data_IF_537027726677
#
_entry.id   IF_537027726677
#
_cell.length_a   1.000
_cell.length_b   1.000
_cell.length_c   1.000
_cell.angle_alpha   90.00
_cell.angle_beta   90.00
_cell.angle_gamma   90.00
#
_symmetry.space_group_name_H-M   'P 1'
#
loop_
_entity.id
_entity.type
_entity.pdbx_description
1 polymer ?
#
# COMPACT_ATOMS: atom_id res chain seq x y z
N UNK A 1 -12.59 -17.51 -17.20
CA UNK A 1 -11.42 -16.15 -16.54
C UNK A 1 -12.13 -15.10 -17.57
N UNK A 2 -12.71 -14.52 -17.58
CA UNK A 2 -13.07 -13.02 -18.20
C UNK A 2 -12.23 -11.97 -18.49
N UNK A 3 -12.06 -12.03 -19.35
CA UNK A 3 -10.97 -10.67 -20.15
C UNK A 3 -11.06 -9.56 -19.56
N UNK A 4 -12.56 -9.40 -18.73
CA UNK A 4 -13.08 -8.02 -17.89
C UNK A 4 -12.19 -7.69 -16.82
N UNK A 5 -11.27 -8.65 -16.06
CA UNK A 5 -10.92 -8.48 -14.54
C UNK A 5 -9.93 -8.06 -14.66
N UNK A 6 -9.26 -7.58 -16.25
CA UNK A 6 -7.80 -6.98 -16.54
C UNK A 6 -8.32 -5.69 -17.18
N UNK A 7 -8.88 -5.64 -17.69
CA UNK A 7 -9.37 -4.47 -18.01
C UNK A 7 -9.77 -3.21 -17.15
N UNK A 8 -10.07 -3.64 -16.15
CA UNK A 8 -10.73 -2.55 -15.20
C UNK A 8 -9.62 -1.92 -14.61
N UNK A 9 -8.53 -2.35 -14.38
CA UNK A 9 -7.19 -1.93 -14.13
C UNK A 9 -6.83 -1.08 -15.12
N UNK A 10 -7.15 -1.00 -16.26
CA UNK A 10 -7.20 -0.39 -17.57
C UNK A 10 -7.01 0.72 -17.84
N UNK A 11 -7.89 1.81 -16.60
CA UNK A 11 -8.39 3.16 -16.78
C UNK A 11 -7.24 4.07 -16.33
N UNK A 12 -6.43 4.14 -16.85
CA UNK A 12 -5.81 5.76 -16.92
C UNK A 12 -3.48 5.16 -16.37
N UNK A 13 -3.49 4.34 -16.28
CA UNK A 13 -1.83 3.88 -16.18
C UNK A 13 -1.25 5.14 -17.56
N UNK A 14 -0.94 6.00 -17.87
CA UNK A 14 -0.64 6.76 -19.49
C UNK A 14 0.55 5.64 -19.40
N UNK A 15 0.48 5.08 -20.97
CA UNK A 15 1.66 4.20 -21.30
C UNK A 15 3.22 4.68 -20.58
N UNK A 16 2.97 6.18 -20.47
CA UNK A 16 4.35 6.21 -20.06
C UNK A 16 4.60 6.17 -18.64
N UNK A 17 4.11 6.32 -17.73
CA UNK A 17 4.07 5.77 -16.64
C UNK A 17 4.02 4.02 -16.20
N UNK A 18 3.58 3.20 -17.18
CA UNK A 18 4.04 1.81 -17.39
C UNK A 18 5.50 1.39 -17.31
N UNK A 19 5.44 1.94 -18.69
CA UNK A 19 7.37 2.53 -19.02
C UNK A 19 7.92 2.79 -17.91
N UNK A 20 7.72 3.58 -17.15
CA UNK A 20 8.97 4.02 -16.03
C UNK A 20 8.68 2.69 -15.13
N UNK A 21 7.27 2.09 -14.69
CA UNK A 21 7.43 1.22 -13.35
C UNK A 21 8.58 0.32 -13.95
N UNK A 22 8.01 -0.29 -15.00
CA UNK A 22 9.24 -0.95 -15.67
C UNK A 22 10.63 -0.98 -15.26
N UNK A 23 11.28 0.73 -15.25
CA UNK A 23 12.37 0.85 -15.26
C UNK A 23 13.15 0.51 -13.49
N UNK A 24 11.62 1.04 -12.70
CA UNK A 24 12.38 0.83 -11.41
C UNK A 24 13.02 -0.41 -11.02
N UNK A 25 12.69 -1.86 -11.57
CA UNK A 25 12.80 -2.93 -10.80
C UNK A 25 14.21 -2.91 -11.03
N UNK A 26 15.18 -2.41 -12.31
CA UNK A 26 16.32 -2.65 -13.16
C UNK A 26 17.50 -1.39 -12.02
N UNK A 27 18.36 -1.58 -11.06
CA UNK A 27 18.96 -1.19 -9.87
C UNK A 27 19.72 0.21 -11.07
N UNK A 28 19.95 -0.21 -12.30
CA UNK A 28 20.80 0.57 -13.02
C UNK A 28 19.69 1.46 -13.74
N UNK A 29 18.20 1.15 -13.71
CA UNK A 29 17.29 2.09 -14.77
C UNK A 29 16.73 3.20 -13.18
N UNK A 30 17.03 2.56 -12.29
CA UNK A 30 15.62 3.11 -11.21
C UNK A 30 16.09 4.62 -10.83
N UNK A 31 17.17 4.82 -10.81
CA UNK A 31 17.12 6.39 -10.20
C UNK A 31 17.23 7.30 -11.99
N UNK A 32 16.69 6.82 -12.90
CA UNK A 32 16.39 7.62 -13.91
C UNK A 32 14.62 7.40 -13.73
N UNK A 33 13.93 6.08 -13.78
CA UNK A 33 13.03 6.31 -13.42
C UNK A 33 12.31 7.39 -12.49
N UNK A 34 12.54 7.33 -11.13
CA UNK A 34 12.35 8.35 -10.15
C UNK A 34 12.27 9.82 -10.75
N UNK A 35 13.53 10.49 -11.15
CA UNK A 35 13.41 11.38 -11.82
C UNK A 35 12.95 11.69 -12.88
N UNK A 36 12.01 10.79 -13.29
CA UNK A 36 10.99 10.73 -14.61
C UNK A 36 9.38 11.06 -13.66
N UNK A 37 9.27 9.90 -12.64
CA UNK A 37 8.04 10.62 -11.93
C UNK A 37 8.16 11.59 -11.17
N UNK A 38 9.10 12.13 -10.56
CA UNK A 38 9.40 13.14 -9.75
C UNK A 38 8.82 14.34 -10.96
N UNK A 39 9.48 14.34 -12.01
CA UNK A 39 9.05 15.52 -12.87
C UNK A 39 7.71 15.25 -13.33
N UNK A 40 6.99 14.32 -13.57
CA UNK A 40 5.75 14.03 -14.03
C UNK A 40 4.86 13.82 -13.06
N UNK A 41 5.11 14.32 -11.33
CA UNK A 41 4.29 15.05 -10.39
C UNK A 41 4.01 16.04 -10.33
N UNK A 42 5.12 17.22 -11.23
CA UNK A 42 4.72 18.44 -11.30
C UNK A 42 4.18 19.32 -12.25
N UNK A 43 3.63 17.96 -13.47
CA UNK A 43 2.70 18.30 -14.37
C UNK A 43 1.26 17.78 -14.45
N UNK A 44 0.89 16.65 -13.20
CA UNK A 44 -0.13 16.58 -12.95
C UNK A 44 -0.67 16.74 -11.74
N UNK A 45 -2.70 16.97 -12.20
CA UNK A 45 -3.37 17.49 -10.96
C UNK A 45 -3.39 16.59 -9.69
N UNK A 46 -3.68 16.75 -8.64
CA UNK A 46 -3.38 16.39 -7.65
C UNK A 46 -3.89 14.83 -7.39
N UNK A 47 -5.39 15.35 -7.96
CA UNK A 47 -6.17 13.65 -8.31
C UNK A 47 -5.67 12.34 -8.46
N UNK A 48 -4.71 12.62 -9.27
CA UNK A 48 -4.11 11.91 -10.34
C UNK A 48 -2.73 11.56 -9.87
N UNK A 49 -1.98 11.78 -8.96
CA UNK A 49 -1.00 11.78 -8.37
C UNK A 49 -0.68 10.44 -7.86
N UNK A 50 -1.59 9.74 -7.36
CA UNK A 50 -1.68 8.50 -6.41
C UNK A 50 -0.58 7.57 -6.97
N UNK A 51 -0.56 7.32 -8.69
CA UNK A 51 0.38 6.09 -9.11
C UNK A 51 1.65 6.09 -8.69
N UNK A 52 1.75 7.83 -9.20
CA UNK A 52 3.27 8.30 -9.68
C UNK A 52 3.84 8.26 -8.20
N UNK A 53 3.58 8.58 -6.86
CA UNK A 53 3.46 8.78 -5.66
C UNK A 53 4.25 7.05 -5.25
N UNK A 54 3.08 6.03 -5.40
CA UNK A 54 3.37 4.64 -5.58
C UNK A 54 4.41 4.30 -6.18
N UNK A 55 5.29 4.48 -7.84
CA UNK A 55 5.74 4.07 -8.23
C UNK A 55 7.35 5.09 -7.40
N UNK A 56 7.16 5.88 -6.60
CA UNK A 56 8.45 6.28 -5.88
C UNK A 56 8.51 5.98 -4.69
N UNK A 57 7.46 5.66 -3.97
CA UNK A 57 7.41 4.28 -2.89
C UNK A 57 8.28 3.25 -3.41
N UNK A 58 8.10 2.73 -3.89
CA UNK A 58 8.37 1.15 -4.12
C UNK A 58 9.67 1.59 -4.75
N UNK A 59 9.99 2.71 -5.55
CA UNK A 59 11.57 2.62 -6.07
C UNK A 59 13.03 3.15 -4.96
N UNK A 60 12.05 4.06 -3.55
CA UNK A 60 12.74 4.33 -2.66
C UNK A 60 13.07 3.03 -1.65
N UNK A 61 12.26 2.03 -1.87
CA UNK A 61 11.63 0.84 -0.96
C UNK A 61 12.89 0.19 -1.72
N UNK A 62 13.01 -0.43 -2.94
CA UNK A 62 14.08 -1.38 -3.37
C UNK A 62 15.77 -0.36 -3.58
N UNK A 63 15.75 0.38 -3.21
CA UNK A 63 16.67 1.62 -3.17
C UNK A 63 17.40 1.55 -1.69
N UNK A 64 16.51 0.62 -0.40
CA UNK A 64 16.52 0.69 0.74
C UNK A 64 16.34 2.20 1.54
N UNK A 65 15.56 3.21 0.75
CA UNK A 65 15.79 4.69 1.25
C UNK A 65 14.40 4.52 1.83
N UNK A 66 14.33 4.04 3.24
CA UNK A 66 13.21 4.00 4.13
C UNK A 66 12.35 4.98 3.94
N UNK A 67 13.00 6.06 4.78
CA UNK A 67 12.27 7.80 5.14
C UNK A 67 11.79 7.68 4.37
N UNK A 68 12.08 8.21 2.61
CA UNK A 68 11.48 8.79 1.58
C UNK A 68 10.20 7.74 1.30
N UNK A 69 10.60 6.34 1.13
CA UNK A 69 9.60 5.75 1.30
C UNK A 69 8.12 5.50 2.08
N UNK A 70 8.44 5.81 3.17
CA UNK A 70 7.46 6.15 4.23
C UNK A 70 6.99 7.29 3.76
N UNK A 71 8.11 8.46 3.78
CA UNK A 71 7.12 9.91 3.18
C UNK A 71 6.14 9.49 1.85
N UNK A 72 6.48 9.02 0.70
CA UNK A 72 5.64 8.89 -0.18
C UNK A 72 4.15 7.91 0.07
N UNK A 73 4.64 6.87 0.81
CA UNK A 73 3.65 5.73 1.83
C UNK A 73 2.42 6.71 2.36
N UNK A 74 2.98 7.80 3.13
CA UNK A 74 1.91 8.60 3.92
C UNK A 74 1.23 10.04 3.14
N UNK A 75 1.77 10.52 1.52
CA UNK A 75 1.13 11.02 0.47
C UNK A 75 -0.11 10.32 0.22
N UNK A 76 0.41 8.83 -0.37
CA UNK A 76 -0.49 7.81 -0.89
C UNK A 76 -2.03 7.74 0.08
N UNK A 77 -1.94 7.57 1.45
CA UNK A 77 -2.65 7.05 2.38
C UNK A 77 -3.89 8.50 2.90
N UNK A 78 -2.69 9.96 2.55
CA UNK A 78 -3.71 11.50 2.64
C UNK A 78 -4.69 11.29 1.56
N UNK A 79 -3.70 10.67 0.17
CA UNK A 79 -4.52 11.05 -0.91
C UNK A 79 -5.66 10.50 -1.21
N UNK A 80 -5.25 8.78 -1.33
CA UNK A 80 -6.12 7.99 -1.59
C UNK A 80 -6.44 6.59 -0.56
N UNK A 81 -6.73 6.73 0.43
CA UNK A 81 -6.43 5.77 1.45
C UNK A 81 -7.15 4.79 1.18
N UNK A 82 -8.03 4.29 0.54
CA UNK A 82 -9.24 3.31 0.49
C UNK A 82 -8.77 3.21 -1.34
N UNK A 83 -7.56 3.16 -1.73
CA UNK A 83 -7.84 2.65 -3.10
C UNK A 83 -6.67 1.83 -3.17
N UNK A 84 -6.75 1.08 -4.25
CA UNK A 84 -5.44 0.04 -4.74
C UNK A 84 -4.06 0.45 -4.15
N UNK A 85 -3.67 1.41 -4.82
CA UNK A 85 -2.71 2.61 -4.28
C UNK A 85 -2.28 2.60 -2.60
N UNK A 86 -3.74 2.88 -2.05
CA UNK A 86 -3.31 3.42 -0.67
C UNK A 86 -3.29 2.06 -0.07
N UNK A 87 -4.01 0.80 -0.42
CA UNK A 87 -3.72 -0.21 0.03
C UNK A 87 -2.34 -0.65 0.03
N UNK A 88 -1.71 -0.65 -1.25
CA UNK A 88 -0.27 -0.44 -1.07
C UNK A 88 0.71 0.13 -0.41
N UNK A 89 0.72 0.82 -0.68
CA UNK A 89 1.12 2.02 0.65
C UNK A 89 1.13 1.66 1.81
N UNK A 90 0.18 1.02 2.65
CA UNK A 90 0.08 0.61 4.16
C UNK A 90 0.55 -0.87 3.66
N UNK A 91 0.62 -1.38 2.75
CA UNK A 91 1.48 -2.69 2.93
C UNK A 91 2.67 -2.44 3.08
N UNK A 92 3.41 -1.73 2.77
CA UNK A 92 5.08 -0.81 2.08
C UNK A 92 5.31 -0.62 3.91
N UNK A 93 4.22 0.20 4.39
CA UNK A 93 4.81 0.53 5.68
C UNK A 93 4.69 -0.50 6.90
N UNK A 94 4.14 -1.81 6.56
CA UNK A 94 4.08 -2.71 7.78
C UNK A 94 5.33 -3.38 6.97
N UNK A 95 5.70 -3.02 6.05
CA UNK A 95 6.88 -4.03 5.45
C UNK A 95 8.18 -3.20 6.01
N UNK A 96 8.28 -1.51 5.53
CA UNK A 96 9.29 -0.99 6.92
C UNK A 96 9.72 -1.02 7.79
N UNK A 97 8.48 -1.10 8.49
CA UNK A 97 8.56 -1.24 10.24
C UNK A 97 8.97 -2.61 10.86
N UNK A 98 8.73 -3.77 9.76
CA UNK A 98 9.10 -4.69 9.99
C UNK A 98 10.60 -5.10 9.77
N UNK A 99 10.87 -4.63 8.17
CA UNK A 99 12.52 -4.28 8.45
C UNK A 99 13.39 -3.86 9.38
N UNK A 100 12.62 -2.68 9.78
CA UNK A 100 13.41 -1.77 10.96
C UNK A 100 13.45 -2.21 12.26
N UNK A 101 12.49 -3.26 12.47
CA UNK A 101 12.47 -3.80 14.03
C UNK A 101 11.54 -2.89 15.02
N UNK A 102 10.86 -2.11 14.37
CA UNK A 102 10.26 -0.96 15.12
C UNK A 102 8.68 -1.73 15.42
N UNK A 103 8.40 -2.52 16.24
CA UNK A 103 7.61 -3.33 16.78
C UNK A 103 6.31 -2.31 16.80
N UNK A 104 6.17 -1.29 17.43
CA UNK A 104 4.99 -1.10 17.98
C UNK A 104 4.31 -0.13 16.39
N UNK A 105 5.33 0.71 16.35
CA UNK A 105 5.09 1.57 14.64
C UNK A 105 4.46 0.28 13.44
N UNK A 106 5.16 -0.63 13.68
CA UNK A 106 4.40 -2.06 12.67
C UNK A 106 3.21 -2.05 13.10
N UNK A 107 2.84 -2.54 14.41
CA UNK A 107 1.43 -2.72 15.50
C UNK A 107 0.19 -1.64 14.61
N UNK A 108 0.84 -0.64 15.00
CA UNK A 108 -0.38 0.72 14.66
C UNK A 108 -0.20 0.63 12.80
N UNK A 109 0.70 0.39 11.86
CA UNK A 109 0.74 0.24 10.55
C UNK A 109 -0.39 -1.15 10.38
N UNK A 110 0.01 -2.30 10.56
CA UNK A 110 -0.97 -3.66 10.36
C UNK A 110 -2.34 -3.25 11.00
N UNK A 111 -2.57 -2.63 11.71
CA UNK A 111 -3.93 -2.06 12.11
C UNK A 111 -4.54 -1.43 11.40
N UNK A 112 -3.86 -0.39 10.91
CA UNK A 112 -4.48 0.66 9.62
C UNK A 112 -4.65 -0.25 8.44
N UNK A 113 -3.50 -0.57 7.87
CA UNK A 113 -4.22 -1.82 7.17
C UNK A 113 -4.81 -2.37 7.19
N UNK A 114 -5.15 -3.32 8.28
CA UNK A 114 -6.24 -4.12 8.12
C UNK A 114 -7.81 -3.31 8.33
N UNK A 115 -7.95 -1.93 8.18
CA UNK A 115 -8.92 -1.39 8.34
C UNK A 115 -9.53 -0.70 6.74
N UNK A 116 -7.92 -0.37 6.49
CA UNK A 116 -8.22 -0.11 4.59
C UNK A 116 -8.80 -1.35 4.03
N UNK A 117 -8.00 -2.27 4.11
CA UNK A 117 -9.03 -3.68 3.34
C UNK A 117 -10.55 -3.74 3.72
N UNK A 118 -10.57 -4.09 5.15
CA UNK A 118 -11.87 -4.10 5.62
C UNK A 118 -13.14 -3.09 5.11
N UNK A 119 -12.71 -1.31 4.76
CA UNK A 119 -13.33 -0.69 3.90
C UNK A 119 -13.31 -0.85 2.75
N UNK A 120 -12.51 -1.40 1.87
CA UNK A 120 -12.57 -1.75 0.63
C UNK A 120 -13.68 -2.60 0.74
N UNK A 121 -13.32 -3.99 0.74
CA UNK A 121 -13.94 -5.00 0.58
C UNK A 121 -15.88 -4.41 1.34
N UNK A 122 -16.35 -3.89 2.08
CA UNK A 122 -17.34 -3.66 2.42
C UNK A 122 -18.15 -2.20 1.36
N UNK A 123 -16.96 -1.15 1.27
CA UNK A 123 -17.94 0.13 0.40
C UNK A 123 -17.83 0.19 -0.75
N UNK A 124 -15.86 -0.65 -1.20
CA UNK A 124 -15.58 0.06 -2.63
C UNK A 124 -16.75 0.20 -3.65
N UNK A 125 -16.66 0.80 -4.39
CA UNK A 125 -17.44 0.89 -5.73
C UNK A 125 -17.20 -0.06 -6.92
N UNK A 126 -15.49 -0.12 -6.72
CA UNK A 126 -15.08 -1.10 -7.92
C UNK A 126 -14.82 -2.04 -7.51
N UNK A 127 -15.96 -4.00 -8.37
CA UNK A 127 -15.63 -4.58 -8.21
C UNK A 127 -14.44 -5.38 -7.41
N UNK A 128 -13.37 -5.09 -8.25
CA UNK A 128 -11.88 -5.59 -8.51
C UNK A 128 -11.71 -5.66 -6.64
N UNK A 129 -11.57 -4.08 -6.72
CA UNK A 129 -10.91 -3.85 -5.58
C UNK A 129 -11.36 -4.03 -4.39
N UNK A 130 -12.50 -4.55 -4.41
CA UNK A 130 -13.55 -5.25 -3.13
C UNK A 130 -12.56 -6.40 -3.42
N UNK A 131 -13.31 -7.25 -4.71
CA UNK A 131 -12.42 -8.72 -4.50
C UNK A 131 -10.98 -8.82 -4.05
N UNK A 132 -10.35 -8.07 -4.57
CA UNK A 132 -8.69 -8.07 -3.77
C UNK A 132 -8.92 -7.68 -2.01
N UNK A 133 -9.57 -6.99 -1.94
CA UNK A 133 -9.76 -6.89 -0.72
C UNK A 133 -9.87 -7.84 0.40
N UNK A 134 -11.40 -8.48 -0.02
CA UNK A 134 -11.30 -9.77 0.42
C UNK A 134 -10.78 -10.97 0.38
N UNK A 135 -9.82 -11.10 -0.74
CA UNK A 135 -8.79 -12.07 -1.16
C UNK A 135 -7.84 -12.15 0.14
N UNK A 136 -7.13 -10.64 0.04
CA UNK A 136 -6.22 -10.23 0.69
C UNK A 136 -6.50 -10.86 2.50
N UNK A 137 -8.06 -10.22 2.97
CA UNK A 137 -8.54 -10.75 4.32
C UNK A 137 -8.25 -11.89 4.68
N UNK A 138 -9.07 -13.07 3.42
CA UNK A 138 -9.01 -14.30 3.66
C UNK A 138 -7.26 -14.77 3.86
N UNK A 139 -6.51 -14.54 2.96
CA UNK A 139 -4.99 -14.72 3.50
C UNK A 139 -4.69 -14.95 4.74
N UNK A 140 -4.89 -13.04 5.47
CA UNK A 140 -4.90 -13.00 6.64
C UNK A 140 -5.44 -14.00 8.01
N UNK A 141 -6.88 -14.15 7.65
CA UNK A 141 -7.22 -15.04 8.36
C UNK A 141 -6.58 -16.76 8.50
N UNK A 142 -6.38 -17.64 6.86
CA UNK A 142 -6.01 -18.80 7.14
C UNK A 142 -4.38 -18.78 7.47
N UNK A 143 -3.16 -17.70 7.20
CA UNK A 143 -2.24 -18.03 8.01
C UNK A 143 -1.91 -17.42 9.68
N UNK A 144 -3.18 -17.54 9.96
CA UNK A 144 -3.28 -17.22 11.32
C UNK A 144 -2.79 -16.14 11.88
N UNK A 145 -2.54 -15.30 11.30
CA UNK A 145 -1.88 -14.05 11.58
C UNK A 145 -3.30 -12.98 12.73
N UNK A 146 -4.20 -13.17 11.65
CA UNK A 146 -5.44 -12.37 12.26
C UNK A 146 -6.02 -13.14 13.53
N UNK A 147 -5.75 -14.32 13.53
CA UNK A 147 -6.20 -14.77 15.46
C UNK A 147 -4.97 -14.33 16.28
N UNK A 148 -4.03 -13.91 16.05
CA UNK A 148 -3.22 -13.60 17.20
C UNK A 148 -3.79 -12.45 17.03
N UNK A 149 -3.96 -11.43 16.65
CA UNK A 149 -4.28 -10.07 16.58
C UNK A 149 -5.60 -9.80 17.15
N UNK A 150 -6.63 -10.41 17.40
CA UNK A 150 -7.82 -10.42 18.41
C UNK A 150 -7.54 -11.04 19.69
N UNK A 151 -6.57 -11.72 19.95
CA UNK A 151 -6.05 -12.33 21.56
C UNK A 151 -5.59 -11.71 22.27
N UNK A 152 -4.20 -11.47 21.40
CA UNK A 152 -3.47 -9.86 21.73
C UNK A 152 -3.83 -8.72 22.88
N UNK A 153 -5.19 -8.34 21.38
CA UNK A 153 -5.82 -6.79 22.40
C UNK A 153 -7.06 -7.36 23.61
N UNK A 154 -7.43 -8.11 23.46
CA UNK A 154 -8.00 -9.20 24.83
C UNK A 154 -7.10 -8.94 25.83
N UNK A 155 -5.92 -9.54 25.52
CA UNK A 155 -5.40 -9.68 26.67
C UNK A 155 -4.83 -8.16 27.24
N UNK A 156 -4.24 -7.43 26.48
CA UNK A 156 -3.76 -6.06 26.84
C UNK A 156 -5.21 -5.22 27.45
N UNK A 157 -5.85 -5.58 26.87
CA UNK A 157 -7.24 -4.87 27.51
C UNK A 157 -7.60 -5.06 28.86
N UNK A 158 -7.71 -6.14 29.25
CA UNK A 158 -7.63 -6.84 30.60
C UNK A 158 -6.94 -6.27 31.80
N UNK A 159 -5.88 -6.69 30.58
CA UNK A 159 -3.95 -6.22 31.77
C UNK A 159 -3.93 -4.76 32.38
N UNK A 160 -5.48 -4.08 31.60
CA UNK A 160 -4.93 -2.28 31.96
C UNK A 160 -6.77 -1.88 32.90
N UNK A 161 -7.17 -2.87 32.61
CA UNK A 161 -8.94 -2.86 33.75
C UNK A 161 -8.44 -3.43 34.99
N UNK A 162 -7.85 -4.17 35.00
CA UNK A 162 -6.85 -4.74 36.45
C UNK A 162 -5.78 -4.28 37.30
N UNK A 163 -5.56 -3.05 36.95
CA UNK A 163 -4.73 -1.60 38.12
C UNK A 163 -5.71 -0.39 38.43
#
# INVERSE_FOLDING_TARGET
MSKQGLDSLSIRVDSSLRKILLQIDRKKTRKKAMRALERKLLLIDEEHRSPYFLGLAIAHYLSQQYDQCLYYCEKLLSLAPFSIEGLWGSSLRVSIYRTLGMKRERFEAEGKHFMIMKKMALHSQDPGQREMAIEELRKQVDEGDLGKYFVERNQEAESFSSR
#
